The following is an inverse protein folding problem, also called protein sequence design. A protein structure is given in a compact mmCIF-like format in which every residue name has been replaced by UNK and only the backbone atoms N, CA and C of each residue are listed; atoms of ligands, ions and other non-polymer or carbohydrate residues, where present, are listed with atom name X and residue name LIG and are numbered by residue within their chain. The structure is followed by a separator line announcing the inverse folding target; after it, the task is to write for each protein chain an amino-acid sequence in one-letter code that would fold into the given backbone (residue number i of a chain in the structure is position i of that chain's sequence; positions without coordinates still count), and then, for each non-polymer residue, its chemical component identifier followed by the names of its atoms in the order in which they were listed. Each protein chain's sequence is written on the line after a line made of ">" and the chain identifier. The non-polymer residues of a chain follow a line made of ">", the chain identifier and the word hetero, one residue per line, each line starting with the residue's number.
data_IF_653594267438
#
_entry.id   IF_653594267438
#
_cell.length_a   1.000
_cell.length_b   1.000
_cell.length_c   1.000
_cell.angle_alpha   90.00
_cell.angle_beta   90.00
_cell.angle_gamma   90.00
#
_symmetry.space_group_name_H-M   'P 1'
#
loop_
_entity.id
_entity.type
_entity.pdbx_description
1 polymer ?
#
# COMPACT_ATOMS: atom_id res chain seq x y z
N UNK A 1 -22.36 10.48 8.40
CA UNK A 1 -22.72 10.71 7.91
C UNK A 1 -21.71 9.90 6.39
N UNK A 2 -22.55 8.97 5.71
CA UNK A 2 -21.54 8.34 4.59
C UNK A 2 -22.31 8.70 3.29
N UNK A 3 -21.24 9.38 3.02
CA UNK A 3 -20.87 10.47 1.21
C UNK A 3 -20.94 9.32 0.32
N UNK A 4 -21.75 8.38 -0.28
CA UNK A 4 -21.82 7.50 -1.51
C UNK A 4 -21.51 8.73 -2.45
N UNK A 5 -20.12 8.38 -3.50
CA UNK A 5 -20.06 8.74 -4.61
C UNK A 5 -19.94 7.51 -5.54
N UNK A 6 -20.93 7.33 -6.56
CA UNK A 6 -20.98 6.11 -7.55
C UNK A 6 -20.10 6.44 -8.70
N UNK A 7 -19.74 6.33 -9.15
CA UNK A 7 -19.00 6.49 -10.13
C UNK A 7 -19.12 5.27 -10.94
N UNK A 8 -19.83 4.46 -12.07
CA UNK A 8 -20.01 3.18 -12.85
C UNK A 8 -19.13 2.79 -13.30
N UNK A 9 -17.69 3.16 -13.50
CA UNK A 9 -16.66 2.58 -14.29
C UNK A 9 -15.53 2.79 -13.57
N UNK A 10 -15.18 2.97 -12.37
CA UNK A 10 -13.83 2.27 -11.46
C UNK A 10 -14.42 1.76 -10.55
N UNK A 11 -13.85 0.66 -10.16
CA UNK A 11 -14.63 -0.22 -9.07
C UNK A 11 -14.56 0.60 -7.83
N UNK A 12 -15.90 0.65 -7.17
CA UNK A 12 -16.14 0.88 -6.03
C UNK A 12 -15.27 0.95 -5.06
N UNK A 13 -14.48 2.50 -4.84
CA UNK A 13 -13.67 1.94 -3.57
C UNK A 13 -14.96 2.76 -2.33
N UNK A 14 -15.02 1.82 -1.61
CA UNK A 14 -15.37 1.59 -0.19
C UNK A 14 -14.68 2.40 1.07
N UNK A 15 -14.84 3.32 1.47
CA UNK A 15 -14.41 3.82 2.90
C UNK A 15 -15.56 4.03 3.76
N UNK A 16 -15.05 3.23 4.98
CA UNK A 16 -15.49 3.78 6.47
C UNK A 16 -14.26 4.53 7.40
N UNK A 17 -15.20 5.39 7.94
CA UNK A 17 -14.01 6.26 8.88
C UNK A 17 -15.05 6.01 10.33
N UNK A 18 -14.73 5.07 11.40
CA UNK A 18 -15.44 5.03 12.70
C UNK A 18 -14.70 6.35 13.73
N UNK A 19 -15.54 6.86 14.10
CA UNK A 19 -15.28 8.36 14.86
C UNK A 19 -15.70 7.54 16.21
N UNK A 20 -14.61 7.44 17.28
CA UNK A 20 -14.70 7.40 18.50
C UNK A 20 -15.19 8.68 19.22
N UNK A 21 -16.50 8.48 20.33
CA UNK A 21 -16.75 9.69 21.11
C UNK A 21 -15.47 10.06 22.49
N UNK A 22 -15.13 11.14 22.26
CA UNK A 22 -14.59 11.05 23.97
C UNK A 22 -13.77 12.93 23.95
N UNK A 23 -14.33 13.02 25.20
CA UNK A 23 -14.07 15.44 25.15
C UNK A 23 -12.29 15.13 24.74
N UNK A 24 -11.80 15.84 24.13
CA UNK A 24 -10.67 16.11 23.67
C UNK A 24 -10.78 17.98 23.60
N UNK A 25 -9.56 18.32 23.86
CA UNK A 25 -9.37 19.95 24.25
C UNK A 25 -9.69 20.67 22.91
N UNK A 26 -9.56 22.22 22.90
CA UNK A 26 -9.70 22.88 21.72
C UNK A 26 -8.10 22.52 20.56
N UNK A 27 -6.81 23.03 21.47
CA UNK A 27 -5.71 22.01 20.97
C UNK A 27 -6.12 20.69 20.10
N UNK A 28 -6.33 20.10 20.65
CA UNK A 28 -6.22 18.24 19.92
C UNK A 28 -7.45 18.62 18.78
N UNK A 29 -8.26 19.17 19.50
CA UNK A 29 -9.54 19.26 18.15
C UNK A 29 -8.72 20.56 17.06
N UNK A 30 -7.88 20.96 16.90
CA UNK A 30 -7.50 21.95 15.75
C UNK A 30 -6.53 21.21 15.29
N UNK A 31 -5.59 20.33 16.38
CA UNK A 31 -4.37 19.08 15.42
C UNK A 31 -5.23 18.34 14.47
N UNK A 32 -6.09 17.81 14.93
CA UNK A 32 -7.39 16.50 14.65
C UNK A 32 -7.64 17.20 13.56
N UNK A 33 -8.44 18.41 13.26
CA UNK A 33 -8.87 18.89 12.14
C UNK A 33 -7.67 19.52 10.81
N UNK A 34 -6.57 19.79 11.53
CA UNK A 34 -5.48 19.85 10.28
C UNK A 34 -4.93 18.58 9.85
N UNK A 35 -5.08 17.89 10.29
CA UNK A 35 -4.39 16.41 10.30
C UNK A 35 -5.44 16.03 9.19
N UNK A 36 -6.37 16.08 9.46
CA UNK A 36 -7.24 15.47 8.70
C UNK A 36 -7.50 15.91 6.98
N UNK A 37 -6.93 17.58 6.87
CA UNK A 37 -7.32 18.38 6.29
C UNK A 37 -5.99 17.74 5.33
N UNK A 38 -4.64 17.32 5.54
CA UNK A 38 -3.66 17.05 4.95
C UNK A 38 -4.03 15.63 4.66
N UNK A 39 -4.41 14.63 5.03
CA UNK A 39 -5.01 13.15 4.66
C UNK A 39 -5.69 13.74 2.95
N UNK A 40 -7.02 14.20 3.43
CA UNK A 40 -7.76 14.85 2.46
C UNK A 40 -7.04 15.37 1.16
N UNK A 41 -6.02 16.53 1.18
CA UNK A 41 -5.29 17.15 0.61
C UNK A 41 -4.71 16.00 0.00
N UNK A 42 -3.78 15.30 0.31
CA UNK A 42 -2.99 13.83 -0.11
C UNK A 42 -3.92 12.41 -1.00
N UNK A 43 -5.17 12.77 -0.43
CA UNK A 43 -5.74 11.84 -1.08
C UNK A 43 -6.70 12.52 -2.45
N UNK A 44 -6.80 13.69 -2.59
CA UNK A 44 -7.12 14.49 -3.73
C UNK A 44 -6.17 14.48 -4.57
N UNK A 45 -4.74 14.72 -4.07
CA UNK A 45 -3.86 14.96 -5.12
C UNK A 45 -3.52 13.61 -5.84
N UNK A 46 -3.40 12.34 -4.70
CA UNK A 46 -3.13 11.46 -5.60
C UNK A 46 -3.98 10.62 -6.54
N UNK A 47 -5.62 10.86 -6.28
CA UNK A 47 -6.47 10.67 -7.35
C UNK A 47 -6.45 11.26 -8.39
N UNK A 48 -6.29 12.89 -8.45
CA UNK A 48 -5.47 13.65 -9.51
C UNK A 48 -4.53 13.24 -10.24
N UNK A 49 -3.21 12.54 -9.99
CA UNK A 49 -2.27 11.65 -10.29
C UNK A 49 -2.72 10.56 -11.19
N UNK A 50 -3.73 9.58 -10.71
CA UNK A 50 -4.14 8.50 -11.31
C UNK A 50 -4.65 8.87 -12.56
N UNK A 51 -5.40 10.12 -12.15
CA UNK A 51 -6.32 10.54 -13.66
C UNK A 51 -5.60 11.15 -14.76
N UNK A 52 -4.31 11.87 -14.42
CA UNK A 52 -3.31 12.07 -15.48
C UNK A 52 -2.74 11.17 -16.52
N UNK A 53 -2.40 9.94 -15.20
CA UNK A 53 -1.09 9.08 -15.80
C UNK A 53 -2.23 7.91 -16.55
N UNK A 54 -3.45 7.86 -16.42
CA UNK A 54 -4.27 7.19 -17.18
C UNK A 54 -4.79 7.98 -18.37
N UNK A 55 -4.14 9.25 -18.65
CA UNK A 55 -4.58 9.41 -20.18
C UNK A 55 -3.25 9.96 -20.80
N UNK A 56 -2.00 9.89 -20.01
CA UNK A 56 -0.46 9.47 -20.13
C UNK A 56 -0.28 8.90 -21.97
N UNK A 57 0.30 9.10 -23.31
CA UNK A 57 -0.30 8.28 -24.27
C UNK A 57 1.04 7.45 -23.69
N UNK A 58 2.26 7.50 -22.83
CA UNK A 58 3.33 7.05 -23.01
C UNK A 58 2.68 5.96 -21.57
N UNK A 59 2.36 5.90 -20.84
CA UNK A 59 1.21 4.93 -20.06
C UNK A 59 1.67 3.44 -20.65
N UNK A 60 1.82 2.71 -19.94
CA UNK A 60 2.24 1.01 -20.77
C UNK A 60 0.22 0.72 -20.91
N UNK A 61 -0.05 -0.10 -21.62
CA UNK A 61 -1.26 -0.49 -21.57
C UNK A 61 -1.61 -1.75 -21.17
N UNK A 62 0.03 -3.04 -21.62
CA UNK A 62 -0.47 -4.03 -21.07
C UNK A 62 0.93 -4.50 -20.32
N UNK A 63 1.63 -4.06 -19.61
CA UNK A 63 2.78 -4.09 -19.10
C UNK A 63 1.90 -3.49 -17.29
N UNK A 64 2.54 -4.46 -15.99
CA UNK A 64 1.77 -3.45 -15.19
C UNK A 64 2.37 -2.71 -14.65
N UNK A 65 2.48 -1.55 -14.05
CA UNK A 65 1.92 -0.53 -13.71
C UNK A 65 1.61 0.25 -12.53
N UNK A 66 1.85 1.03 -11.36
CA UNK A 66 1.23 1.53 -10.16
C UNK A 66 -0.22 1.99 -10.86
N UNK A 67 -1.07 2.67 -10.22
CA UNK A 67 -2.13 3.78 -10.80
C UNK A 67 -1.38 4.78 -10.63
N UNK A 68 -0.21 5.42 -10.01
CA UNK A 68 0.12 6.76 -10.14
C UNK A 68 1.83 6.14 -9.49
N UNK A 69 2.83 7.02 -9.53
CA UNK A 69 3.35 7.71 -9.03
C UNK A 69 4.62 7.06 -9.62
N UNK A 70 5.45 6.63 -8.50
CA UNK A 70 7.13 5.50 -8.41
C UNK A 70 7.04 4.06 -8.21
N UNK A 71 7.19 2.97 -9.25
CA UNK A 71 8.00 1.78 -8.77
C UNK A 71 8.85 1.20 -9.37
N UNK A 72 9.45 0.10 -8.61
CA UNK A 72 10.56 -0.42 -9.02
C UNK A 72 10.49 -1.94 -9.56
N UNK A 73 11.29 -2.56 -8.55
CA UNK A 73 11.23 -3.98 -8.62
C UNK A 73 10.16 -4.28 -8.00
N UNK A 74 9.43 -5.85 -8.83
CA UNK A 74 8.72 -6.70 -8.45
C UNK A 74 9.14 -7.61 -7.50
N UNK A 75 8.27 -7.93 -6.25
CA UNK A 75 8.02 -8.37 -4.47
C UNK A 75 7.75 -9.51 -4.68
N UNK A 76 7.76 -10.61 -3.52
CA UNK A 76 6.61 -11.08 -3.50
C UNK A 76 5.42 -12.09 -4.10
N UNK A 77 6.31 -12.11 -5.53
CA UNK A 77 4.88 -12.59 -6.17
C UNK A 77 4.74 -14.21 -6.27
N UNK A 78 3.51 -14.23 -5.75
CA UNK A 78 3.14 -15.92 -5.13
C UNK A 78 1.70 -15.86 -5.62
N UNK A 79 0.85 -17.54 -6.22
CA UNK A 79 -0.14 -17.55 -5.93
C UNK A 79 -0.56 -18.30 -5.03
N UNK A 80 -1.56 -17.28 -4.17
CA UNK A 80 -2.09 -17.57 -3.40
C UNK A 80 -3.97 -17.50 -3.22
N UNK A 81 -4.85 -18.94 -2.54
CA UNK A 81 -5.67 -19.16 -2.64
C UNK A 81 -6.48 -18.73 -3.71
N UNK A 82 -6.34 -19.57 -4.77
CA UNK A 82 -6.70 -19.28 -6.38
C UNK A 82 -6.46 -17.62 -7.05
N UNK A 83 -5.67 -17.14 -6.49
CA UNK A 83 -4.66 -15.47 -7.20
C UNK A 83 -3.31 -15.33 -7.15
N UNK A 84 -2.98 -15.04 -7.80
CA UNK A 84 -2.12 -13.99 -8.19
C UNK A 84 -1.60 -13.00 -7.74
N UNK A 85 -0.92 -13.21 -6.85
CA UNK A 85 -0.72 -11.75 -5.93
C UNK A 85 0.71 -11.22 -6.39
N UNK A 86 0.63 -10.12 -6.76
CA UNK A 86 2.33 -9.28 -7.57
C UNK A 86 2.25 -8.00 -6.10
N UNK A 87 3.39 -8.19 -5.55
CA UNK A 87 3.92 -6.90 -4.85
C UNK A 87 5.00 -6.12 -5.29
N UNK A 88 5.55 -4.88 -5.24
CA UNK A 88 6.34 -4.16 -5.43
C UNK A 88 7.02 -2.88 -5.03
N UNK A 89 8.36 -2.80 -5.21
CA UNK A 89 8.52 -1.51 -4.36
C UNK A 89 7.71 -0.41 -5.10
N UNK A 90 7.18 0.42 -4.09
CA UNK A 90 6.52 1.73 -4.10
C UNK A 90 6.33 2.75 -3.40
N UNK A 91 6.76 4.22 -3.75
CA UNK A 91 6.71 5.82 -3.65
C UNK A 91 5.03 5.79 -3.68
N UNK A 92 4.20 6.45 -2.64
CA UNK A 92 2.93 6.37 -2.84
C UNK A 92 2.91 7.84 -3.50
N UNK A 93 3.51 8.73 -2.89
CA UNK A 93 3.69 10.34 -2.71
C UNK A 93 4.25 11.12 -4.05
N UNK A 94 5.15 10.77 -4.56
CA UNK A 94 6.23 11.49 -5.78
C UNK A 94 6.52 10.35 -6.99
N UNK A 95 6.31 10.85 -8.05
CA UNK A 95 6.92 10.03 -9.29
C UNK A 95 8.44 10.06 -9.56
N UNK A 96 9.52 9.72 -7.87
CA UNK A 96 10.78 9.49 -7.47
C UNK A 96 10.79 8.46 -6.65
N UNK A 97 12.12 8.20 -7.02
CA UNK A 97 12.69 7.19 -5.50
C UNK A 97 12.83 7.84 -4.48
N UNK A 98 12.56 7.47 -3.47
CA UNK A 98 12.21 7.18 -2.09
C UNK A 98 10.38 6.47 -1.39
N UNK A 99 11.20 7.03 0.08
CA UNK A 99 9.59 6.57 1.27
C UNK A 99 9.45 4.82 0.45
N UNK A 100 10.32 4.15 0.16
CA UNK A 100 9.85 2.88 -0.11
C UNK A 100 8.91 1.96 0.58
N UNK A 101 7.60 2.08 0.32
CA UNK A 101 6.28 1.06 0.44
C UNK A 101 6.57 -0.70 -0.33
N UNK A 102 5.66 -1.32 0.02
CA UNK A 102 5.30 -2.57 -0.70
C UNK A 102 4.10 -2.41 -1.30
N UNK A 103 3.80 -1.44 -2.72
CA UNK A 103 2.46 -1.74 -3.58
C UNK A 103 1.93 -3.70 -3.43
N UNK A 104 0.58 -3.38 -3.57
CA UNK A 104 0.08 -4.97 -4.03
C UNK A 104 -0.96 -4.85 -4.88
N UNK A 105 -0.44 -5.92 -5.88
CA UNK A 105 -1.96 -5.88 -6.92
C UNK A 105 -1.84 -7.71 -6.88
N UNK A 106 -3.46 -7.66 -7.52
CA UNK A 106 -3.54 -9.47 -7.81
C UNK A 106 -4.47 -9.46 -8.58
N UNK A 107 -4.38 -11.09 -9.68
CA UNK A 107 -4.70 -11.32 -10.56
C UNK A 107 -5.41 -12.56 -10.74
N UNK A 108 -6.64 -12.81 -11.46
CA UNK A 108 -6.59 -14.35 -11.34
C UNK A 108 -6.28 -15.22 -12.58
N UNK A 109 -5.64 -14.50 -13.80
CA UNK A 109 -5.48 -14.96 -15.62
C UNK A 109 -3.92 -14.20 -15.53
N UNK A 110 -3.37 -13.31 -14.82
CA UNK A 110 -1.87 -12.35 -14.54
C UNK A 110 -2.37 -11.75 -15.99
N UNK A 111 -3.13 -11.09 -16.72
CA UNK A 111 -3.41 -10.08 -17.64
C UNK A 111 -4.14 -9.18 -16.92
N UNK A 112 -5.26 -9.43 -16.37
CA UNK A 112 -5.88 -8.52 -15.96
C UNK A 112 -6.14 -7.92 -14.24
N UNK A 113 -5.24 -6.88 -14.04
CA UNK A 113 -5.05 -6.41 -12.34
C UNK A 113 -5.69 -5.92 -11.92
N UNK A 114 -5.96 -6.00 -10.27
CA UNK A 114 -6.33 -4.89 -9.47
C UNK A 114 -5.53 -4.80 -8.10
N UNK A 115 -5.62 -3.40 -8.37
CA UNK A 115 -4.80 -3.12 -7.41
C UNK A 115 -5.41 -2.63 -5.48
N UNK A 116 -4.62 -3.25 -4.75
CA UNK A 116 -4.63 -3.56 -3.45
C UNK A 116 -4.41 -2.54 -2.81
N UNK A 117 -4.97 -2.36 -1.14
CA UNK A 117 -4.01 -1.59 -0.64
C UNK A 117 -2.59 -1.70 -0.25
N UNK A 118 -2.13 -0.86 -0.14
CA UNK A 118 -0.66 -0.64 0.48
C UNK A 118 0.18 -1.89 1.37
N UNK A 119 1.10 -2.91 0.99
CA UNK A 119 1.26 -3.90 2.04
C UNK A 119 2.20 -3.83 3.08
N UNK A 120 3.00 -3.08 2.37
CA UNK A 120 3.90 -2.39 3.62
C UNK A 120 4.15 -0.89 3.87
N UNK A 121 4.00 -0.86 4.85
CA UNK A 121 4.06 0.96 5.43
C UNK A 121 5.50 0.82 6.02
N UNK A 122 6.68 1.71 5.88
CA UNK A 122 7.95 1.74 6.78
C UNK A 122 7.45 2.53 8.41
N UNK A 123 8.03 1.32 9.01
CA UNK A 123 7.88 1.78 10.23
C UNK A 123 8.83 2.80 11.41
N UNK A 124 8.45 4.06 11.14
CA UNK A 124 9.03 5.11 11.67
C UNK A 124 10.48 4.50 13.27
N UNK A 125 9.80 3.53 13.84
CA UNK A 125 10.77 3.10 15.15
C UNK A 125 10.93 1.82 14.54
N UNK A 126 10.88 1.21 13.68
CA UNK A 126 11.60 0.03 13.52
C UNK A 126 12.77 -0.06 12.47
N UNK A 127 13.14 -1.43 12.30
CA UNK A 127 14.62 -1.43 11.28
C UNK A 127 14.36 -1.26 9.89
N UNK A 128 13.06 -0.72 9.56
CA UNK A 128 12.69 -0.55 8.22
C UNK A 128 12.13 1.42 7.79
N UNK A 129 13.12 2.13 9.23
CA UNK A 129 12.49 3.46 9.19
C UNK A 129 12.88 3.84 7.94
N UNK A 130 13.80 3.72 7.28
CA UNK A 130 14.09 4.49 5.90
C UNK A 130 13.55 3.94 4.53
N UNK A 131 13.09 2.16 4.94
CA UNK A 131 11.68 1.86 3.84
C UNK A 131 12.14 1.04 3.94
N UNK A 132 11.09 -0.29 3.07
CA UNK A 132 10.52 -1.50 2.95
C UNK A 132 11.58 -1.76 1.62
N UNK A 133 12.72 -2.50 1.62
CA UNK A 133 13.33 -2.49 0.11
C UNK A 133 12.67 -4.30 0.10
N UNK A 134 13.30 -4.48 -1.19
CA UNK A 134 12.94 -5.61 -1.78
C UNK A 134 12.93 -6.93 -1.07
N UNK A 135 12.44 -8.13 -1.75
CA UNK A 135 11.98 -9.28 -0.77
C UNK A 135 11.25 -10.27 -1.43
N UNK A 136 10.63 -11.05 -1.31
CA UNK A 136 10.05 -12.49 -1.43
C UNK A 136 8.68 -12.68 -0.42
N UNK A 137 8.28 -13.26 -0.71
CA UNK A 137 7.08 -14.25 -0.10
C UNK A 137 6.72 -15.16 -0.06
N UNK A 138 6.79 -16.39 0.78
CA UNK A 138 6.62 -17.30 0.83
C UNK A 138 5.21 -18.12 1.75
N UNK A 139 4.98 -19.37 1.18
CA UNK A 139 4.49 -20.10 2.12
C UNK A 139 5.13 -20.82 3.14
N UNK A 140 4.99 -20.40 4.63
CA UNK A 140 5.93 -20.84 5.62
C UNK A 140 4.73 -21.75 6.24
N UNK A 141 4.17 -23.23 5.83
CA UNK A 141 3.60 -24.13 6.26
C UNK A 141 1.94 -23.16 6.57
N UNK A 142 1.42 -23.08 5.44
CA UNK A 142 0.38 -22.04 5.58
C UNK A 142 0.28 -20.96 6.08
N UNK A 143 1.48 -20.06 6.52
CA UNK A 143 1.27 -18.82 7.19
C UNK A 143 1.53 -18.29 6.26
N UNK A 144 1.00 -17.30 5.43
CA UNK A 144 2.03 -16.13 4.63
C UNK A 144 3.22 -15.51 4.72
N UNK A 145 4.20 -15.39 4.56
CA UNK A 145 5.21 -14.58 5.06
C UNK A 145 6.25 -13.93 4.22
N UNK A 146 6.27 -12.49 4.13
CA UNK A 146 7.09 -11.85 3.54
C UNK A 146 8.31 -11.36 4.51
N UNK A 147 9.68 -11.88 4.01
CA UNK A 147 11.26 -11.52 3.92
C UNK A 147 11.42 -10.57 2.92
N UNK A 148 11.84 -9.28 3.92
CA UNK A 148 12.68 -8.45 3.16
C UNK A 148 13.24 -7.25 3.92
N UNK A 149 13.94 -6.76 2.90
CA UNK A 149 15.54 -5.67 3.69
C UNK A 149 14.21 -4.56 4.23
N UNK A 150 14.78 -4.40 5.43
CA UNK A 150 14.43 -3.03 6.45
C UNK A 150 15.53 -2.09 6.25
N UNK A 151 15.61 -0.79 5.81
CA UNK A 151 16.05 -0.06 5.96
C UNK A 151 16.22 0.74 7.09
N UNK A 152 17.11 0.62 7.81
CA UNK A 152 17.81 1.47 9.15
C UNK A 152 18.44 1.22 10.51
N UNK A 153 19.54 0.52 9.78
CA UNK A 153 20.54 0.20 8.69
C UNK A 153 19.64 -0.85 8.18
N UNK A 154 20.59 -1.39 6.74
CA UNK A 154 19.78 -2.73 6.16
C UNK A 154 19.63 -3.55 6.45
N UNK A 155 18.65 -4.53 6.95
CA UNK A 155 18.83 -5.77 7.65
C UNK A 155 17.72 -6.67 7.13
N UNK A 156 17.42 -7.89 7.17
CA UNK A 156 16.52 -8.73 6.81
C UNK A 156 15.44 -8.82 8.24
N UNK A 157 13.90 -8.18 7.53
CA UNK A 157 13.06 -8.24 8.25
C UNK A 157 11.67 -9.30 7.64
N UNK A 158 10.94 -9.40 8.63
CA UNK A 158 9.93 -10.72 8.48
C UNK A 158 8.76 -10.00 8.79
N UNK A 159 7.81 -10.29 7.94
CA UNK A 159 6.09 -9.87 8.38
C UNK A 159 5.13 -11.00 7.48
N UNK A 160 4.23 -11.47 8.85
CA UNK A 160 2.95 -12.57 8.67
C UNK A 160 1.94 -11.84 8.37
N UNK A 161 1.13 -12.74 7.48
CA UNK A 161 -0.39 -12.51 7.66
C UNK A 161 -1.10 -13.09 8.11
N UNK A 162 -1.86 -12.78 9.02
CA UNK A 162 -2.69 -13.96 9.41
C UNK A 162 -4.07 -14.13 8.99
N UNK A 163 -4.61 -13.61 8.27
CA UNK A 163 -5.34 -13.66 6.93
C UNK A 163 -4.91 -14.35 5.62
N UNK A 164 -5.92 -15.22 4.40
CA UNK A 164 -5.64 -15.26 3.25
C UNK A 164 -6.04 -14.26 2.25
N UNK A 165 -6.55 -13.47 2.99
CA UNK A 165 -6.81 -11.78 1.69
C UNK A 165 -5.61 -11.06 2.17
N UNK A 166 -4.47 -11.07 2.43
CA UNK A 166 -3.30 -11.00 2.08
C UNK A 166 -3.46 -9.08 2.61
N UNK A 167 -4.12 -8.99 2.81
CA UNK A 167 -4.58 -7.38 2.85
C UNK A 167 -4.17 -6.61 4.42
N UNK A 168 -3.45 -7.55 5.32
CA UNK A 168 -3.02 -7.13 7.23
C UNK A 168 -1.52 -8.16 6.96
N UNK A 169 -0.80 -7.13 7.31
CA UNK A 169 0.84 -7.69 7.65
C UNK A 169 1.21 -7.32 8.92
N UNK A 170 1.73 -8.17 10.14
CA UNK A 170 1.90 -8.38 11.27
C UNK A 170 3.53 -8.00 11.16
N UNK A 171 4.22 -7.13 10.99
CA UNK A 171 5.64 -7.34 11.66
C UNK A 171 6.68 -7.63 12.36
N UNK A 172 7.47 -8.66 12.30
CA UNK A 172 7.98 -9.05 13.82
C UNK A 172 9.12 -7.58 13.96
N UNK A 173 8.79 -7.66 15.32
CA UNK A 173 9.53 -6.28 16.08
C UNK A 173 11.29 -6.38 15.97
N UNK A 174 11.83 -7.27 15.65
CA UNK A 174 13.08 -7.63 15.44
C UNK A 174 13.37 -8.34 14.07
N UNK A 175 14.60 -7.59 13.69
CA UNK A 175 15.30 -8.50 12.40
C UNK A 175 15.64 -10.00 12.78
N UNK A 176 15.58 -10.49 11.74
CA UNK A 176 15.73 -12.15 11.64
C UNK A 176 17.35 -12.21 11.62
#
# INVERSE_FOLDING_TARGET
>A
MVIRVDTKEVGALQFAIALKPGESTDLEKKQRKASLFSRINRKVKYVNQVFRVQQDPQHPQYHFAPPASWMNDPNGLIYWKGNVHLFYQYNPFEAEWGNIHWGHAVSKDMLHWKHLPIALWPDAKGADAGGCYSGCMVNNNGTPTIIYTGVYPETQCLATSPADDLLYWQKRPQPV
#
